data_IF_286067029294
#
_entry.id   IF_286067029294
#
_cell.length_a   1.000
_cell.length_b   1.000
_cell.length_c   1.000
_cell.angle_alpha   90.00
_cell.angle_beta   90.00
_cell.angle_gamma   90.00
#
_symmetry.space_group_name_H-M   'P 1'
#
loop_
_entity.id
_entity.type
_entity.pdbx_description
1 polymer ?
#
# COMPACT_ATOMS: atom_id res chain seq x y z
N UNK A 1 -17.86 16.08 29.57
CA UNK A 1 -19.22 17.40 29.56
C UNK A 1 -18.50 18.45 28.65
N UNK A 2 -17.25 18.57 27.86
CA UNK A 2 -17.03 19.17 26.92
C UNK A 2 -17.90 18.24 25.11
N UNK A 3 -17.78 17.40 25.55
CA UNK A 3 -18.13 16.78 24.14
C UNK A 3 -19.63 16.50 24.13
N UNK A 4 -20.25 16.91 25.11
CA UNK A 4 -21.88 17.31 25.05
C UNK A 4 -21.78 18.30 24.64
N UNK A 5 -21.50 19.68 25.34
CA UNK A 5 -21.61 20.78 24.64
C UNK A 5 -21.10 21.15 23.17
N UNK A 6 -20.09 20.15 22.82
CA UNK A 6 -19.87 20.49 21.21
C UNK A 6 -20.57 20.09 20.38
N UNK A 7 -21.37 18.60 20.89
CA UNK A 7 -22.83 18.16 20.01
C UNK A 7 -24.02 19.59 19.63
N UNK A 8 -24.19 19.73 21.16
CA UNK A 8 -25.45 20.76 21.24
C UNK A 8 -25.32 22.11 20.23
N UNK A 9 -24.03 22.12 20.32
CA UNK A 9 -23.79 23.91 19.26
C UNK A 9 -23.50 23.12 18.08
N UNK A 10 -24.02 21.97 17.37
CA UNK A 10 -23.22 21.36 16.28
C UNK A 10 -25.01 20.78 15.45
N UNK A 11 -25.54 20.89 16.70
CA UNK A 11 -27.15 21.02 16.05
C UNK A 11 -27.52 22.57 15.53
N UNK A 12 -27.24 23.11 15.95
CA UNK A 12 -27.77 24.41 15.79
C UNK A 12 -26.67 25.14 14.62
N UNK A 13 -25.70 24.35 14.20
CA UNK A 13 -25.31 24.85 12.76
C UNK A 13 -25.59 24.50 11.51
N UNK A 14 -26.49 23.17 11.71
CA UNK A 14 -27.24 22.06 10.64
C UNK A 14 -28.30 22.27 10.10
N UNK A 15 -29.07 22.93 11.49
CA UNK A 15 -30.36 23.91 10.96
C UNK A 15 -29.77 25.28 10.32
N UNK A 16 -29.19 26.06 9.91
CA UNK A 16 -28.82 27.09 9.40
C UNK A 16 -27.96 27.05 7.96
N UNK A 17 -27.83 25.50 7.34
CA UNK A 17 -26.99 25.37 6.14
C UNK A 17 -28.13 25.12 5.08
N UNK A 18 -29.25 25.17 5.37
CA UNK A 18 -30.38 24.96 4.46
C UNK A 18 -30.60 26.25 2.93
N UNK A 19 -29.23 26.19 2.24
CA UNK A 19 -29.05 26.22 0.94
C UNK A 19 -27.69 26.08 0.48
N UNK A 20 -27.33 25.10 -0.36
CA UNK A 20 -26.82 24.95 -1.20
C UNK A 20 -26.24 23.44 -1.84
N UNK A 21 -26.97 22.63 -2.85
CA UNK A 21 -26.72 21.50 -3.09
C UNK A 21 -25.85 20.82 -2.34
N UNK A 22 -25.40 19.55 -1.78
CA UNK A 22 -25.03 18.62 -0.96
C UNK A 22 -24.64 18.07 -1.95
N UNK A 23 -23.47 17.88 -3.09
CA UNK A 23 -22.92 17.39 -3.76
C UNK A 23 -22.41 16.29 -2.47
N UNK A 24 -22.65 15.17 -2.93
CA UNK A 24 -22.28 13.93 -1.93
C UNK A 24 -20.94 14.18 -2.60
N UNK A 25 -19.52 14.26 -1.94
CA UNK A 25 -17.80 13.79 -2.22
C UNK A 25 -17.92 12.78 -1.73
N UNK A 26 -18.57 11.74 -3.04
CA UNK A 26 -18.09 10.19 -2.68
C UNK A 26 -16.48 10.03 -3.12
N UNK A 27 -16.25 9.60 -1.74
CA UNK A 27 -14.42 9.62 -1.41
C UNK A 27 -13.68 8.38 -1.74
N UNK A 28 -15.11 7.73 -2.94
CA UNK A 28 -14.22 6.49 -3.37
C UNK A 28 -13.13 6.59 -3.79
N UNK A 29 -12.23 5.88 -3.11
CA UNK A 29 -10.50 5.95 -3.72
C UNK A 29 -10.30 4.90 -5.02
N UNK A 30 -10.71 5.71 -6.26
CA UNK A 30 -10.55 4.65 -7.55
C UNK A 30 -8.64 5.52 -7.40
N UNK A 31 -8.21 4.37 -7.94
CA UNK A 31 -6.72 5.02 -7.46
C UNK A 31 -6.00 5.75 -8.54
N UNK A 32 -6.64 6.67 -9.17
CA UNK A 32 -6.24 7.32 -10.59
C UNK A 32 -7.05 9.09 -10.35
N UNK A 33 -6.42 9.88 -11.02
CA UNK A 33 -6.89 11.32 -10.46
C UNK A 33 -8.25 11.50 -10.74
N UNK A 34 -8.83 12.62 -10.17
CA UNK A 34 -10.20 12.77 -10.19
C UNK A 34 -10.20 14.41 -10.40
N UNK A 35 -11.60 14.64 -11.50
CA UNK A 35 -11.36 16.13 -11.26
C UNK A 35 -12.09 16.58 -10.62
N UNK A 36 -12.22 15.98 -9.12
CA UNK A 36 -12.53 16.32 -8.41
C UNK A 36 -11.62 16.60 -6.71
N UNK A 37 -10.37 15.96 -7.49
CA UNK A 37 -8.91 16.26 -6.43
C UNK A 37 -8.51 17.69 -5.64
N UNK A 38 -8.53 17.64 -4.90
CA UNK A 38 -8.56 19.03 -4.00
C UNK A 38 -7.06 19.20 -4.36
N UNK A 39 -7.41 20.72 -4.59
CA UNK A 39 -6.20 22.23 -4.80
C UNK A 39 -5.29 22.42 -3.59
N UNK A 40 -5.00 21.92 -3.04
CA UNK A 40 -3.93 22.60 -1.63
C UNK A 40 -3.77 23.49 -1.84
N UNK A 41 -3.05 24.11 -3.18
CA UNK A 41 -1.97 24.86 -3.48
C UNK A 41 -2.99 26.58 -2.90
N UNK A 42 -4.30 26.27 -3.36
CA UNK A 42 -5.32 27.18 -3.25
C UNK A 42 -6.21 27.48 -1.55
N UNK A 43 -6.18 26.26 -1.07
CA UNK A 43 -7.29 26.23 0.05
C UNK A 43 -6.67 27.34 1.27
N UNK A 44 -7.05 28.13 2.15
CA UNK A 44 -7.08 29.06 3.10
C UNK A 44 -6.76 27.93 4.23
N UNK A 45 -6.24 27.64 5.56
CA UNK A 45 -6.31 26.94 6.46
C UNK A 45 -7.14 26.73 6.81
N UNK A 46 -8.41 27.12 6.95
CA UNK A 46 -9.60 26.84 7.77
C UNK A 46 -10.21 25.86 6.56
N UNK A 47 -10.23 26.24 5.27
CA UNK A 47 -10.77 25.11 4.18
C UNK A 47 -10.11 23.83 4.25
N UNK A 48 -8.79 23.82 4.52
CA UNK A 48 -7.63 22.51 4.50
C UNK A 48 -8.41 21.84 6.11
N UNK A 49 -8.66 22.70 7.29
CA UNK A 49 -8.64 21.81 8.77
C UNK A 49 -10.39 21.50 8.27
N UNK A 50 -11.09 21.82 7.58
CA UNK A 50 -12.49 21.46 7.51
C UNK A 50 -12.56 19.78 6.66
N UNK A 51 -11.23 20.14 5.48
CA UNK A 51 -11.60 19.18 4.34
C UNK A 51 -10.70 17.90 5.29
N UNK A 52 -9.99 17.90 6.25
CA UNK A 52 -9.30 17.28 6.50
C UNK A 52 -10.45 16.60 7.84
N UNK A 53 -10.92 17.16 8.36
CA UNK A 53 -11.98 16.79 9.27
C UNK A 53 -12.38 16.24 8.79
N UNK A 54 -13.53 15.97 7.45
CA UNK A 54 -14.46 15.38 6.78
C UNK A 54 -14.01 14.43 6.27
N UNK A 55 -12.49 14.14 5.32
CA UNK A 55 -11.80 13.20 5.66
C UNK A 55 -11.64 11.85 6.22
N UNK A 56 -11.21 12.40 7.64
CA UNK A 56 -10.87 11.48 8.53
C UNK A 56 -11.64 11.19 9.73
N UNK A 57 -12.83 12.07 9.99
CA UNK A 57 -13.89 11.90 11.30
C UNK A 57 -15.24 12.85 10.98
N UNK A 58 -15.23 12.41 9.66
CA UNK A 58 -16.92 12.68 9.25
C UNK A 58 -17.46 10.68 9.31
N UNK A 59 -18.70 10.94 9.37
CA UNK A 59 -19.51 9.61 9.92
C UNK A 59 -19.45 8.59 8.88
N UNK A 60 -19.73 9.16 7.36
CA UNK A 60 -18.85 8.22 6.16
C UNK A 60 -17.79 8.13 5.54
N UNK A 61 -16.81 8.63 7.13
CA UNK A 61 -14.86 8.50 6.57
C UNK A 61 -14.89 7.06 6.31
N UNK A 62 -14.12 6.86 5.27
CA UNK A 62 -13.32 5.18 4.97
C UNK A 62 -12.10 5.44 5.45
N UNK A 63 -11.34 6.44 5.97
CA UNK A 63 -9.72 6.48 6.21
C UNK A 63 -9.77 6.87 6.95
N UNK A 64 -8.88 7.24 8.17
CA UNK A 64 -8.00 7.79 8.88
C UNK A 64 -6.37 7.55 8.72
N UNK A 65 -5.87 9.63 7.70
CA UNK A 65 -4.98 9.45 7.12
C UNK A 65 -3.39 9.41 8.28
N UNK A 66 -3.16 9.75 9.45
CA UNK A 66 -2.90 9.66 10.72
C UNK A 66 -2.16 8.17 10.92
N UNK A 67 -3.07 7.26 10.84
CA UNK A 67 -2.86 5.95 11.16
C UNK A 67 -2.53 5.76 9.37
N UNK A 68 -2.78 5.92 8.35
CA UNK A 68 -2.41 5.19 7.19
C UNK A 68 -0.77 5.63 6.91
N UNK A 69 -0.48 7.42 7.80
CA UNK A 69 0.82 7.89 7.47
C UNK A 69 1.80 6.75 8.20
N UNK A 70 1.49 6.69 9.33
CA UNK A 70 2.25 6.02 10.36
C UNK A 70 2.59 4.66 10.86
N UNK A 71 1.73 4.09 9.98
CA UNK A 71 1.40 2.70 9.90
C UNK A 71 2.54 2.09 8.58
N UNK A 72 2.10 2.66 7.85
CA UNK A 72 3.30 2.89 6.36
C UNK A 72 4.96 3.34 6.77
N UNK A 73 4.88 4.43 7.24
CA UNK A 73 6.33 5.19 7.73
C UNK A 73 7.49 3.93 8.67
N UNK A 74 6.25 3.51 9.47
CA UNK A 74 7.25 2.55 10.48
C UNK A 74 7.81 1.04 9.77
N UNK A 75 6.39 0.38 9.04
CA UNK A 75 6.61 -0.71 8.41
C UNK A 75 7.60 -0.37 7.01
N UNK A 76 7.65 1.25 6.79
CA UNK A 76 8.72 1.07 5.67
C UNK A 76 10.41 1.21 6.59
N UNK A 77 10.48 1.80 7.71
CA UNK A 77 11.86 1.70 8.63
C UNK A 77 12.40 0.55 8.44
N UNK A 78 11.17 -0.92 9.44
CA UNK A 78 11.53 -1.90 9.70
C UNK A 78 11.47 -2.97 8.06
N UNK A 79 10.82 -2.98 7.48
CA UNK A 79 11.46 -3.53 6.07
C UNK A 79 12.73 -3.33 5.64
N UNK A 80 13.13 -1.87 5.45
CA UNK A 80 14.99 -1.37 4.42
C UNK A 80 15.50 -1.74 6.01
N UNK A 81 15.26 -1.55 7.16
CA UNK A 81 16.00 -1.81 8.51
C UNK A 81 16.55 -3.12 8.14
N UNK A 82 15.34 -4.20 7.93
CA UNK A 82 15.59 -5.40 7.55
C UNK A 82 16.37 -6.16 6.65
N UNK A 83 15.88 -5.69 5.39
CA UNK A 83 17.05 -5.88 3.97
C UNK A 83 18.46 -5.22 4.12
N UNK A 84 18.75 -4.33 4.87
CA UNK A 84 19.88 -3.74 5.53
C UNK A 84 21.05 -4.34 5.94
N UNK A 85 19.93 -5.08 6.93
CA UNK A 85 20.30 -5.95 7.74
C UNK A 85 20.99 -7.68 7.04
N UNK A 86 19.90 -8.01 6.18
CA UNK A 86 20.45 -8.92 5.60
C UNK A 86 21.42 -8.64 4.21
N UNK A 87 21.12 -7.60 3.66
CA UNK A 87 22.38 -7.14 3.39
C UNK A 87 23.88 -7.52 3.63
N UNK A 88 23.97 -6.95 4.67
CA UNK A 88 25.20 -6.88 5.86
C UNK A 88 25.54 -8.25 5.99
N UNK A 89 24.90 -8.93 6.39
CA UNK A 89 25.31 -10.48 6.57
C UNK A 89 25.31 -11.62 5.43
N UNK A 90 24.84 -10.94 4.03
CA UNK A 90 25.20 -11.49 2.68
C UNK A 90 26.55 -12.20 2.70
N UNK A 91 26.91 -13.59 2.60
CA UNK A 91 27.77 -14.09 2.29
C UNK A 91 28.47 -14.27 0.58
N UNK A 92 26.95 -13.79 -0.27
CA UNK A 92 27.42 -13.94 -1.78
C UNK A 92 26.60 -12.66 -2.41
N UNK A 93 27.11 -12.27 -3.64
CA UNK A 93 26.31 -10.91 -4.73
C UNK A 93 24.69 -11.22 -4.80
N UNK A 94 24.77 -12.26 -5.07
CA UNK A 94 23.23 -12.67 -6.02
C UNK A 94 22.60 -12.88 -4.15
N UNK A 95 22.46 -12.84 -3.23
CA UNK A 95 22.03 -12.78 -1.82
C UNK A 95 21.88 -10.92 -1.86
N UNK A 96 22.96 -10.39 -1.84
CA UNK A 96 23.16 -9.10 -1.77
C UNK A 96 22.68 -8.20 -2.78
N UNK A 97 22.38 -8.61 -4.00
CA UNK A 97 21.19 -8.18 -5.15
C UNK A 97 19.87 -8.18 -4.73
N UNK A 98 19.66 -9.40 -4.69
CA UNK A 98 18.17 -10.01 -3.92
C UNK A 98 17.73 -9.24 -3.04
N UNK A 99 18.50 -8.95 -1.71
CA UNK A 99 18.20 -7.82 -0.86
C UNK A 99 17.92 -6.70 -0.80
N UNK A 100 19.11 -6.37 -1.81
CA UNK A 100 18.79 -4.88 -1.89
C UNK A 100 17.31 -4.13 -2.88
N UNK A 101 17.44 -5.43 -3.81
CA UNK A 101 15.76 -5.44 -4.72
C UNK A 101 14.55 -5.63 -4.16
N UNK A 102 14.88 -6.22 -3.00
CA UNK A 102 13.84 -6.49 -2.11
C UNK A 102 13.35 -5.16 -1.15
N UNK A 103 14.62 -4.35 -0.72
CA UNK A 103 14.29 -3.41 0.51
C UNK A 103 13.95 -2.08 -0.25
N UNK A 104 14.55 -1.90 -1.83
CA UNK A 104 13.56 -0.57 -2.19
C UNK A 104 12.59 -0.68 -3.26
N UNK A 105 12.39 -2.08 -3.20
CA UNK A 105 10.88 -2.50 -3.71
C UNK A 105 9.79 -2.11 -2.23
N UNK A 106 10.12 -2.78 -1.26
CA UNK A 106 9.52 -2.56 -0.23
C UNK A 106 8.97 -0.97 0.08
N UNK A 107 10.66 -0.51 0.55
CA UNK A 107 10.71 1.20 0.65
C UNK A 107 9.76 2.19 -0.53
N UNK A 108 10.00 1.82 -1.89
CA UNK A 108 9.04 2.54 -2.30
C UNK A 108 7.55 2.29 -2.35
N UNK A 109 7.17 1.31 -1.78
CA UNK A 109 5.51 1.04 -1.56
C UNK A 109 5.41 1.70 -0.29
N UNK A 110 5.79 1.69 0.94
CA UNK A 110 5.74 2.11 2.11
C UNK A 110 5.92 3.48 2.40
N UNK A 111 6.87 3.94 1.75
CA UNK A 111 7.44 5.13 2.03
C UNK A 111 6.49 6.07 1.13
N UNK A 112 6.41 5.57 0.08
CA UNK A 112 5.58 6.03 -1.36
C UNK A 112 4.14 6.07 -0.45
N UNK A 113 3.68 5.59 -0.09
CA UNK A 113 2.40 5.65 0.42
C UNK A 113 2.67 6.28 1.92
N UNK A 114 3.06 6.49 2.69
CA UNK A 114 3.17 7.66 4.05
C UNK A 114 3.11 8.87 3.34
N UNK A 115 4.10 9.03 2.18
CA UNK A 115 4.35 10.51 1.70
C UNK A 115 2.91 11.03 1.04
N UNK A 116 2.22 9.96 0.21
CA UNK A 116 0.73 10.06 -0.20
C UNK A 116 0.10 10.89 0.83
N UNK A 117 -0.45 9.98 1.69
CA UNK A 117 -1.10 10.27 3.05
C UNK A 117 -0.40 11.31 4.12
N UNK A 118 0.30 11.86 3.79
CA UNK A 118 1.16 12.62 4.70
C UNK A 118 1.21 14.38 3.92
N UNK A 119 1.05 14.45 2.26
CA UNK A 119 0.72 15.25 1.85
C UNK A 119 -0.70 15.58 1.53
N UNK A 120 -1.29 14.67 1.73
CA UNK A 120 -3.06 15.06 1.37
C UNK A 120 -3.46 16.10 3.05
N UNK A 121 -2.45 15.64 3.74
CA UNK A 121 -2.56 16.55 4.93
C UNK A 121 -2.15 17.74 4.67
N UNK A 122 -1.11 18.57 3.53
CA UNK A 122 -0.87 19.65 3.58
C UNK A 122 -0.97 20.79 3.26
N UNK A 123 -1.23 21.92 3.25
CA UNK A 123 -1.37 23.36 2.46
C UNK A 123 -0.46 23.66 1.39
N UNK A 124 -0.57 24.25 0.56
CA UNK A 124 0.26 24.51 -0.43
C UNK A 124 1.14 23.48 -1.48
N UNK A 125 0.67 22.09 -1.20
CA UNK A 125 0.70 21.33 -1.86
C UNK A 125 -0.12 21.56 -3.41
N UNK A 126 1.12 21.48 -4.64
CA UNK A 126 0.21 21.57 -5.81
C UNK A 126 -0.71 20.23 -6.16
N UNK A 127 -1.77 20.54 -6.70
CA UNK A 127 -2.58 19.12 -7.17
C UNK A 127 -1.83 18.26 -8.31
N UNK A 128 -1.15 18.42 -8.73
CA UNK A 128 -0.01 17.83 -9.28
C UNK A 128 0.74 16.67 -8.86
N UNK A 129 1.39 17.20 -7.85
CA UNK A 129 2.23 16.71 -7.02
C UNK A 129 1.34 15.66 -6.52
N UNK A 130 0.48 16.42 -5.62
CA UNK A 130 -0.55 15.47 -4.99
C UNK A 130 -0.79 14.23 -5.81
N UNK A 131 -1.35 14.51 -6.58
CA UNK A 131 -1.22 13.02 -7.77
C UNK A 131 -0.50 12.65 -8.38
N UNK A 132 0.98 12.85 -8.17
CA UNK A 132 2.23 11.63 -8.31
C UNK A 132 2.24 11.08 -7.54
N UNK A 133 2.18 11.53 -6.04
CA UNK A 133 2.25 10.94 -4.55
C UNK A 133 1.34 9.80 -5.29
N UNK A 134 0.24 9.81 -5.18
CA UNK A 134 -1.28 8.92 -5.47
C UNK A 134 -0.58 7.92 -6.34
N UNK A 135 0.26 8.17 -7.48
CA UNK A 135 0.62 7.41 -8.40
C UNK A 135 1.59 6.57 -8.10
N UNK A 136 2.73 6.90 -7.20
CA UNK A 136 3.81 6.32 -6.38
C UNK A 136 2.78 5.63 -6.01
N UNK A 137 2.40 5.60 -4.55
CA UNK A 137 1.67 4.58 -3.53
C UNK A 137 0.96 3.69 -4.66
N UNK A 138 0.00 3.98 -5.66
CA UNK A 138 -0.54 2.61 -6.23
C UNK A 138 0.09 1.80 -7.04
N UNK A 139 1.30 2.23 -7.37
CA UNK A 139 2.49 1.70 -8.47
C UNK A 139 3.34 1.16 -7.30
N UNK A 140 3.55 1.21 -5.87
CA UNK A 140 4.14 0.84 -5.00
C UNK A 140 3.65 -1.04 -4.60
N UNK A 141 2.76 -1.32 -4.99
CA UNK A 141 2.15 -2.41 -4.74
C UNK A 141 2.62 -3.30 -5.84
N UNK A 142 3.41 -3.14 -7.08
CA UNK A 142 3.44 -3.68 -8.41
C UNK A 142 5.28 -3.87 -7.77
N UNK A 143 5.89 -3.10 -7.22
CA UNK A 143 7.24 -3.48 -6.80
C UNK A 143 7.46 -4.61 -5.26
N UNK A 144 6.45 -3.80 -4.79
CA UNK A 144 6.34 -4.82 -3.64
C UNK A 144 6.22 -6.10 -3.93
N UNK A 145 5.56 -7.13 -4.58
CA UNK A 145 5.16 -7.91 -5.30
C UNK A 145 6.42 -8.44 -5.76
N UNK A 146 7.16 -7.54 -6.72
CA UNK A 146 8.35 -8.18 -7.19
C UNK A 146 9.50 -7.97 -6.82
N UNK A 147 9.53 -7.47 -5.52
CA UNK A 147 10.75 -6.89 -4.96
C UNK A 147 10.78 -8.35 -3.77
N UNK A 148 9.79 -8.87 -3.72
CA UNK A 148 8.82 -9.85 -2.39
C UNK A 148 9.59 -11.38 -3.02
N UNK A 149 9.50 -11.05 -3.70
CA UNK A 149 9.80 -12.62 -4.67
C UNK A 149 10.90 -12.85 -5.12
N UNK A 150 12.09 -11.74 -5.18
CA UNK A 150 13.19 -11.60 -5.66
C UNK A 150 13.90 -13.13 -5.15
N UNK A 151 14.14 -12.85 -3.63
CA UNK A 151 14.84 -13.57 -2.70
C UNK A 151 14.30 -14.94 -3.02
N UNK A 152 13.91 -15.44 -2.73
CA UNK A 152 12.90 -16.57 -2.72
C UNK A 152 13.21 -17.27 -4.24
N UNK A 153 12.96 -16.64 -5.26
CA UNK A 153 13.72 -17.24 -6.85
C UNK A 153 15.21 -16.83 -6.86
N UNK A 154 15.68 -15.87 -6.43
CA UNK A 154 17.62 -15.97 -6.75
C UNK A 154 18.24 -16.48 -5.65
N UNK A 155 17.63 -16.99 -4.71
CA UNK A 155 18.68 -17.41 -3.44
C UNK A 155 18.26 -18.55 -3.02
N UNK A 156 16.77 -19.20 -2.75
CA UNK A 156 16.30 -21.01 -2.91
C UNK A 156 16.12 -21.24 -4.01
N UNK A 157 15.84 -20.63 -4.94
CA UNK A 157 15.16 -20.91 -6.13
C UNK A 157 16.75 -21.53 -7.08
N UNK A 158 17.21 -20.16 -7.52
CA UNK A 158 18.27 -20.40 -8.15
C UNK A 158 18.68 -20.47 -9.83
N UNK A 159 19.44 -20.70 -10.24
CA UNK A 159 19.35 -21.10 -12.09
C UNK A 159 18.47 -20.77 -12.82
N UNK A 160 18.28 -20.98 -14.12
CA UNK A 160 17.44 -20.59 -15.15
C UNK A 160 15.83 -19.88 -14.35
N UNK A 161 15.30 -20.66 -13.96
CA UNK A 161 14.19 -21.02 -13.26
C UNK A 161 13.86 -19.65 -11.93
N UNK A 162 14.95 -19.42 -11.50
CA UNK A 162 15.07 -18.03 -10.27
C UNK A 162 14.88 -16.93 -11.35
N UNK A 163 16.11 -17.42 -12.46
CA UNK A 163 15.73 -15.83 -13.32
C UNK A 163 14.82 -15.69 -13.99
N UNK A 164 13.99 -16.44 -14.28
CA UNK A 164 13.15 -16.88 -15.61
C UNK A 164 11.89 -15.79 -14.74
N UNK A 165 11.65 -16.38 -13.42
CA UNK A 165 10.56 -15.79 -12.75
C UNK A 165 11.02 -14.53 -12.40
N UNK A 166 12.33 -13.51 -11.90
CA UNK A 166 12.23 -12.23 -11.56
C UNK A 166 12.51 -11.57 -12.64
N UNK A 167 12.59 -12.24 -13.79
CA UNK A 167 12.14 -11.08 -15.27
C UNK A 167 11.19 -10.70 -15.34
N UNK A 168 10.23 -12.12 -15.33
CA UNK A 168 8.63 -12.40 -15.36
C UNK A 168 8.08 -11.00 -14.76
N UNK A 169 8.20 -11.23 -12.96
CA UNK A 169 8.06 -10.07 -12.38
C UNK A 169 8.23 -8.54 -12.44
N UNK A 170 9.30 -8.51 -13.15
CA UNK A 170 9.68 -7.07 -13.56
C UNK A 170 9.25 -6.38 -14.59
N UNK A 171 8.98 -7.41 -15.32
CA UNK A 171 8.25 -7.73 -17.30
C UNK A 171 6.56 -6.94 -16.51
N UNK A 172 6.15 -7.56 -15.73
CA UNK A 172 4.64 -6.98 -15.31
C UNK A 172 4.79 -5.94 -14.50
N UNK A 173 5.65 -6.02 -13.98
CA UNK A 173 5.84 -4.65 -12.80
C UNK A 173 5.82 -3.35 -13.99
N UNK A 174 6.67 -3.72 -14.96
CA UNK A 174 7.24 -2.20 -16.15
C UNK A 174 5.68 -2.54 -16.81
N UNK A 175 4.81 -3.53 -17.26
CA UNK A 175 3.67 -3.24 -18.02
C UNK A 175 2.59 -2.53 -16.88
N UNK A 176 2.53 -2.51 -15.99
CA UNK A 176 1.80 -2.56 -15.12
C UNK A 176 2.00 -1.28 -15.17
N UNK A 177 2.97 -0.90 -14.09
CA UNK A 177 3.74 0.88 -14.59
C UNK A 177 3.35 1.75 -15.66
N UNK A 178 3.86 1.26 -16.67
CA UNK A 178 3.40 1.96 -18.29
C UNK A 178 2.12 2.22 -18.15
N UNK A 179 1.34 0.84 -18.41
CA UNK A 179 -0.49 1.20 -18.35
C UNK A 179 -0.97 2.08 -17.64
N UNK A 180 -0.45 2.03 -16.19
CA UNK A 180 -1.54 3.11 -15.44
C UNK A 180 -0.85 4.63 -15.84
N UNK A 181 0.06 4.54 -16.04
CA UNK A 181 0.93 6.04 -16.82
C UNK A 181 0.42 6.28 -17.92
N UNK A 182 0.04 6.02 -18.89
CA UNK A 182 -1.08 6.02 -20.10
C UNK A 182 -1.77 5.52 -20.10
N UNK A 183 -2.88 5.04 -19.91
CA UNK A 183 -4.06 4.82 -19.72
C UNK A 183 -4.95 5.47 -18.43
N UNK A 184 -4.70 6.30 -17.66
CA UNK A 184 -5.01 6.90 -16.43
C UNK A 184 -6.50 6.77 -16.23
N UNK A 185 -7.04 7.44 -17.21
CA UNK A 185 -8.83 7.49 -17.37
C UNK A 185 -9.60 6.51 -17.99
N UNK A 186 -8.84 5.73 -18.11
CA UNK A 186 -9.51 5.09 -19.88
C UNK A 186 -9.53 3.83 -19.20
N UNK A 187 -9.18 3.27 -17.44
CA UNK A 187 -9.32 1.55 -17.51
C UNK A 187 -9.49 1.63 -15.69
N UNK A 188 -10.94 0.82 -15.30
CA UNK A 188 -10.92 0.84 -14.17
C UNK A 188 -9.90 0.48 -13.26
N UNK A 189 -9.60 1.05 -11.88
CA UNK A 189 -8.67 0.36 -10.43
C UNK A 189 -8.92 -1.27 -10.56
N UNK A 190 -10.02 -1.64 -10.73
CA UNK A 190 -10.15 -3.51 -10.69
C UNK A 190 -9.38 -4.10 -11.36
N UNK A 191 -8.89 -3.79 -12.95
CA UNK A 191 -7.92 -4.38 -13.74
C UNK A 191 -6.71 -4.48 -12.70
N UNK A 192 -6.21 -3.34 -12.31
CA UNK A 192 -4.89 -3.47 -11.38
C UNK A 192 -4.93 -4.21 -10.32
N UNK A 193 -5.88 -4.10 -9.76
CA UNK A 193 -6.63 -5.03 -8.75
C UNK A 193 -6.56 -7.11 -8.49
N UNK A 194 -6.97 -6.69 -10.33
CA UNK A 194 -6.66 -8.33 -10.18
C UNK A 194 -5.23 -8.49 -11.10
N UNK A 195 -4.82 -7.50 -11.40
CA UNK A 195 -3.31 -7.91 -12.27
C UNK A 195 -2.14 -7.97 -10.67
N UNK A 196 -2.34 -7.29 -9.72
CA UNK A 196 -1.96 -7.53 -8.53
C UNK A 196 -2.16 -9.03 -7.96
N UNK A 197 -3.36 -9.57 -7.57
CA UNK A 197 -3.44 -11.02 -7.30
C UNK A 197 -2.58 -11.88 -8.37
N UNK A 198 -3.02 -11.65 -9.49
CA UNK A 198 -2.38 -12.78 -9.88
C UNK A 198 -1.20 -12.45 -10.15
N UNK A 199 -0.19 -11.44 -10.29
CA UNK A 199 1.06 -11.19 -10.10
C UNK A 199 1.57 -11.85 -8.56
N UNK A 200 0.96 -11.79 -7.85
CA UNK A 200 1.47 -11.87 -6.01
C UNK A 200 0.94 -13.56 -6.09
N UNK A 201 0.41 -14.35 -6.80
CA UNK A 201 0.08 -15.83 -6.64
C UNK A 201 1.22 -16.51 -7.78
N UNK A 202 1.52 -15.73 -8.80
CA UNK A 202 2.41 -16.25 -10.08
C UNK A 202 3.55 -16.92 -8.85
N UNK A 203 3.98 -16.58 -7.40
CA UNK A 203 5.12 -17.46 -7.39
C UNK A 203 5.37 -18.61 -7.03
N UNK A 204 3.69 -19.11 -6.91
CA UNK A 204 3.41 -20.57 -6.17
C UNK A 204 4.14 -21.69 -7.22
N UNK A 205 4.34 -21.15 -8.37
CA UNK A 205 5.12 -22.05 -9.30
C UNK A 205 6.60 -22.79 -8.68
N UNK A 206 7.16 -21.74 -7.68
CA UNK A 206 8.42 -21.98 -7.39
C UNK A 206 7.98 -22.72 -5.72
N UNK A 207 6.42 -23.21 -5.34
CA UNK A 207 6.22 -24.35 -4.12
C UNK A 207 7.32 -25.46 -3.94
N UNK A 208 7.52 -26.22 -5.26
CA UNK A 208 7.66 -27.12 -5.04
C UNK A 208 9.29 -27.39 -5.05
N UNK A 209 9.98 -26.23 -5.73
CA UNK A 209 11.44 -26.25 -5.52
C UNK A 209 11.67 -25.80 -3.65
N UNK A 210 11.08 -24.32 -3.49
CA UNK A 210 10.77 -24.26 -2.10
C UNK A 210 10.84 -25.35 -1.16
N UNK A 211 9.83 -26.29 -1.30
CA UNK A 211 9.82 -27.25 -0.30
C UNK A 211 11.00 -27.88 -0.13
N UNK A 212 11.10 -28.71 -1.15
CA UNK A 212 12.76 -29.58 -1.90
C UNK A 212 14.11 -29.08 -0.84
N UNK A 213 13.81 -27.14 -0.93
CA UNK A 213 15.10 -26.72 -1.11
C UNK A 213 15.47 -26.40 0.83
N UNK A 214 14.15 -25.58 0.68
CA UNK A 214 14.12 -25.14 2.27
C UNK A 214 13.20 -25.35 3.41
N UNK A 215 12.44 -26.33 3.05
CA UNK A 215 11.04 -27.02 3.92
C UNK A 215 10.34 -26.23 3.74
N UNK A 216 9.32 -27.00 4.55
CA UNK A 216 7.64 -26.24 4.37
C UNK A 216 7.24 -24.95 5.16
N UNK A 217 8.08 -24.43 6.28
CA UNK A 217 8.17 -23.27 6.95
C UNK A 217 8.13 -22.52 6.11
N UNK A 218 9.32 -21.90 5.02
CA UNK A 218 9.38 -20.75 4.35
C UNK A 218 8.17 -21.00 3.52
N UNK A 219 7.27 -21.97 2.88
CA UNK A 219 6.39 -22.32 2.36
C UNK A 219 4.94 -21.39 2.72
N UNK A 220 4.83 -21.69 4.08
CA UNK A 220 3.60 -21.33 5.18
C UNK A 220 3.85 -19.89 5.15
N UNK A 221 5.00 -19.69 5.93
CA UNK A 221 5.30 -18.15 5.83
C UNK A 221 4.76 -17.30 4.66
N UNK A 222 5.47 -17.48 3.22
CA UNK A 222 4.91 -17.14 1.74
C UNK A 222 3.51 -17.00 1.74
N UNK A 223 2.61 -18.26 2.23
CA UNK A 223 1.81 -18.17 1.69
C UNK A 223 0.70 -17.82 2.30
N UNK A 224 0.55 -17.59 3.98
CA UNK A 224 0.16 -16.79 4.54
C UNK A 224 -0.34 -15.14 4.61
N UNK A 225 1.53 -14.72 3.46
CA UNK A 225 1.81 -13.72 3.61
C UNK A 225 1.04 -13.29 2.53
N UNK A 226 0.85 -14.06 1.37
CA UNK A 226 0.24 -14.31 -0.06
C UNK A 226 -1.59 -13.73 0.42
N UNK A 227 -1.94 -15.13 1.91
CA UNK A 227 -3.20 -14.79 2.08
C UNK A 227 -3.27 -12.73 2.45
N UNK A 228 -2.64 -12.83 3.41
CA UNK A 228 -2.98 -11.19 4.06
C UNK A 228 -3.36 -10.37 2.63
N UNK A 229 -2.13 -10.34 1.87
CA UNK A 229 -2.45 -9.12 0.91
C UNK A 229 -3.83 -9.26 0.36
N UNK A 230 -4.56 -10.76 0.12
CA UNK A 230 -5.42 -10.87 -1.02
C UNK A 230 -6.53 -10.53 -0.45
N UNK A 231 -6.75 -11.05 1.08
CA UNK A 231 -7.64 -10.40 2.42
C UNK A 231 -7.57 -8.91 2.19
N UNK A 232 -6.51 -8.28 2.18
CA UNK A 232 -6.65 -6.93 2.52
C UNK A 232 -7.21 -6.33 1.31
N UNK A 233 -6.63 -6.92 0.19
CA UNK A 233 -7.29 -5.93 -1.36
C UNK A 233 -8.79 -6.14 -1.36
N UNK A 234 -9.27 -7.52 -0.99
CA UNK A 234 -10.81 -7.53 -1.14
C UNK A 234 -11.36 -6.34 0.11
N UNK A 235 -10.68 -6.18 1.09
CA UNK A 235 -11.36 -4.99 1.95
C UNK A 235 -11.07 -3.81 1.35
N UNK A 236 -9.65 -3.57 0.78
CA UNK A 236 -9.51 -2.20 0.47
C UNK A 236 -10.35 -2.35 -0.83
N UNK A 237 -10.61 -3.15 -1.87
CA UNK A 237 -12.00 -3.18 -3.28
C UNK A 237 -12.95 -2.80 -2.76
N UNK A 238 -13.66 -3.21 -1.58
CA UNK A 238 -15.05 -3.31 -1.09
C UNK A 238 -15.52 -2.11 -0.10
N UNK A 239 -14.27 -1.17 0.28
CA UNK A 239 -14.45 -0.17 1.59
C UNK A 239 -15.11 -0.71 2.25
N UNK A 240 -14.92 -2.03 2.92
CA UNK A 240 -15.87 -1.88 3.78
C UNK A 240 -14.95 -3.41 4.78
N UNK A 241 -15.16 -3.85 5.93
CA UNK A 241 -16.17 -3.00 7.27
C UNK A 241 -15.72 -1.85 7.57
N UNK A 242 -16.40 -0.88 7.86
CA UNK A 242 -15.67 0.56 8.79
C UNK A 242 -15.96 -0.15 10.08
N UNK A 243 -14.99 -0.56 11.13
CA UNK A 243 -14.61 -0.97 12.32
C UNK A 243 -15.14 -0.30 13.47
N UNK A 244 -14.69 1.70 13.05
CA UNK A 244 -14.64 2.43 13.73
C UNK A 244 -14.63 3.39 13.23
N UNK A 245 -15.75 4.07 12.82
CA UNK A 245 -16.03 5.18 11.70
C UNK A 245 -15.65 6.55 11.93
N UNK A 246 -14.46 6.81 11.31
CA UNK A 246 -13.33 7.35 11.55
C UNK A 246 -11.65 7.63 12.20
N UNK A 247 -12.28 6.43 12.51
CA UNK A 247 -10.84 5.69 13.00
C UNK A 247 -9.91 4.76 12.56
N UNK A 248 -10.95 3.41 12.54
CA UNK A 248 -10.37 2.43 12.12
C UNK A 248 -11.53 1.71 10.98
N UNK A 249 -10.95 2.04 9.91
CA UNK A 249 -12.23 1.83 9.00
C UNK A 249 -11.39 0.93 7.83
N UNK A 250 -11.90 0.57 6.55
CA UNK A 250 -11.53 -0.32 5.59
C UNK A 250 -10.08 0.01 5.02
N UNK A 251 -9.63 0.85 5.12
CA UNK A 251 -8.08 1.67 4.47
C UNK A 251 -7.36 1.23 5.65
N UNK A 252 -7.42 1.69 6.62
CA UNK A 252 -6.73 1.24 7.80
C UNK A 252 -6.47 -0.44 7.90
N UNK A 253 -7.43 -1.01 7.85
CA UNK A 253 -7.73 -2.39 7.82
C UNK A 253 -6.90 -3.18 6.55
N UNK A 254 -6.84 -2.55 5.59
CA UNK A 254 -5.71 -2.86 4.35
C UNK A 254 -4.35 -2.49 4.64
N UNK A 255 -4.02 -1.61 5.25
CA UNK A 255 -2.94 -0.76 5.85
C UNK A 255 -2.04 -2.68 6.69
N UNK A 256 -2.82 -2.57 7.56
CA UNK A 256 -2.67 -4.01 8.45
C UNK A 256 -2.33 -4.92 7.80
N UNK A 257 -3.06 -4.92 7.24
CA UNK A 257 -2.88 -6.98 6.39
C UNK A 257 -1.79 -6.77 5.14
N UNK A 258 -1.33 -5.43 4.48
CA UNK A 258 -0.03 -5.29 4.08
C UNK A 258 1.24 -5.04 5.06
N UNK A 259 1.06 -4.70 6.10
CA UNK A 259 2.47 -4.87 7.09
C UNK A 259 2.24 -6.31 7.77
N UNK A 260 0.70 -6.81 7.98
CA UNK A 260 1.20 -8.32 8.06
C UNK A 260 1.69 -9.41 7.18
N UNK A 261 1.39 -9.09 6.34
CA UNK A 261 1.98 -9.98 4.67
C UNK A 261 3.69 -9.29 4.71
N UNK A 262 3.86 -8.16 4.43
CA UNK A 262 5.61 -7.98 4.66
C UNK A 262 6.11 -8.14 5.51
N UNK A 263 5.70 -8.53 7.11
CA UNK A 263 6.10 -8.62 8.36
C UNK A 263 6.65 -10.20 7.66
N UNK A 264 5.64 -11.45 7.23
CA UNK A 264 5.57 -12.48 7.12
C UNK A 264 7.11 -12.89 6.44
N UNK A 265 6.75 -12.26 4.85
CA UNK A 265 7.73 -12.57 4.15
C UNK A 265 8.86 -11.86 4.18
N UNK A 266 9.32 -10.51 5.44
CA UNK A 266 10.44 -10.54 5.92
C UNK A 266 11.06 -11.38 6.87
N UNK A 267 9.98 -12.08 7.53
CA UNK A 267 10.34 -13.04 8.34
C UNK A 267 10.79 -14.27 7.68
N UNK A 268 10.15 -14.43 6.57
CA UNK A 268 10.79 -15.50 5.52
C UNK A 268 12.09 -15.77 5.01
N UNK A 269 12.48 -14.09 4.72
CA UNK A 269 13.74 -13.74 4.23
C UNK A 269 14.68 -14.00 4.97
N UNK A 270 14.80 -13.39 5.91
CA UNK A 270 15.60 -13.03 7.19
C UNK A 270 15.72 -14.74 7.98
N UNK A 271 15.04 -15.55 8.09
CA UNK A 271 15.28 -16.98 8.53
C UNK A 271 15.75 -18.06 7.11
N UNK A 272 15.06 -17.86 6.38
CA UNK A 272 15.06 -18.88 5.30
C UNK A 272 16.26 -18.70 4.13
N UNK A 273 16.04 -17.10 3.85
CA UNK A 273 17.02 -16.61 2.07
C UNK A 273 18.07 -16.04 2.91
N UNK A 274 18.16 -15.58 4.13
CA UNK A 274 19.62 -14.78 4.18
C UNK A 274 20.25 -16.11 5.15
N UNK A 275 19.98 -17.62 5.00
CA UNK A 275 20.75 -18.34 6.06
C UNK A 275 20.68 -19.64 5.17
N UNK A 276 20.33 -19.35 3.39
CA UNK A 276 20.73 -20.32 2.88
C UNK A 276 22.14 -20.73 2.74
#
# INVERSE_FOLDING_TARGET
>A
MLIVQTHLKMQKYDENSDTSESQEVNFHENGFASKFDPDFSKMSRKELSLWIRNKNYAPDAVTNELFNIWSHLLGGVACVSGAAYMFMRSDSVTKKISFVLYGISLGIMLFGSALYHYFGLRSGISINLYRIFRLVDHQGIFFAIAGSTVPFALVIVGGALGWAVTVYMYFILTCGVCMKMVLRHSVSQSIFNWMYLLMGWSPCILIHTMLQRAGAQVVWLTFWGGVSYSVGLIVFAKQKPNLIPGIFCSHEIWHVFVLAGALLHLWAHIKYTLNY
#
